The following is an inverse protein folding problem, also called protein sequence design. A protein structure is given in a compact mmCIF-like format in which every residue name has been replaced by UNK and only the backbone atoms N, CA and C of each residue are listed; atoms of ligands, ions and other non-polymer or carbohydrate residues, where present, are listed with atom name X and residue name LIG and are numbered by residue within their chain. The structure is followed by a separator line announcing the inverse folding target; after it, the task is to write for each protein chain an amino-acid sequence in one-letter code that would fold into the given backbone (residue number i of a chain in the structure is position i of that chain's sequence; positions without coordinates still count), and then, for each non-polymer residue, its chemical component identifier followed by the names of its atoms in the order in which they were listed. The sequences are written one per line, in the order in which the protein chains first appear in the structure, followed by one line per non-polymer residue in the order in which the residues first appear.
data_IF_138273238775
#
_entry.id   IF_138273238775
#
_cell.length_a   1.000
_cell.length_b   1.000
_cell.length_c   1.000
_cell.angle_alpha   90.00
_cell.angle_beta   90.00
_cell.angle_gamma   90.00
#
_symmetry.space_group_name_H-M   'P 1'
#
loop_
_entity.id
_entity.type
_entity.pdbx_description
1 polymer ?
#
# COMPACT_ATOMS: atom_id res chain seq x y z
N UNK A 1 -64.50 67.37 -36.34
CA UNK A 1 -63.52 68.78 -35.49
C UNK A 1 -61.94 68.57 -36.07
N UNK A 2 -61.14 68.67 -36.90
CA UNK A 2 -60.13 69.12 -36.86
C UNK A 2 -58.98 68.08 -36.11
N UNK A 3 -57.96 67.14 -36.89
CA UNK A 3 -56.80 67.49 -37.55
C UNK A 3 -55.79 67.73 -36.86
N UNK A 4 -54.69 66.61 -36.20
CA UNK A 4 -54.17 66.20 -37.22
C UNK A 4 -52.57 66.28 -36.35
N UNK A 5 -51.52 65.09 -36.54
CA UNK A 5 -50.16 64.77 -36.79
C UNK A 5 -49.25 65.09 -35.82
N UNK A 6 -48.45 64.21 -35.42
CA UNK A 6 -47.60 62.86 -36.13
C UNK A 6 -46.36 63.50 -36.06
N UNK A 7 -45.35 62.77 -35.04
CA UNK A 7 -43.50 63.02 -35.09
C UNK A 7 -43.13 61.90 -34.25
N UNK A 8 -42.47 61.00 -34.84
CA UNK A 8 -41.66 60.16 -34.51
C UNK A 8 -41.54 59.14 -35.68
N UNK A 9 -40.50 59.15 -36.68
CA UNK A 9 -39.10 58.77 -36.06
C UNK A 9 -38.78 57.18 -36.68
N UNK A 10 -37.80 57.01 -38.32
CA UNK A 10 -37.62 55.91 -38.77
C UNK A 10 -36.38 54.89 -37.96
N UNK A 11 -37.07 54.18 -37.67
CA UNK A 11 -35.91 52.98 -37.23
C UNK A 11 -35.46 52.05 -38.28
N UNK A 12 -34.42 51.71 -38.29
CA UNK A 12 -33.75 50.72 -40.01
C UNK A 12 -33.87 49.46 -38.71
N UNK A 13 -34.49 48.68 -38.52
CA UNK A 13 -34.23 47.32 -38.41
C UNK A 13 -32.98 46.55 -39.09
N UNK A 14 -31.83 46.24 -38.34
CA UNK A 14 -31.09 45.26 -38.61
C UNK A 14 -31.11 44.46 -39.17
N UNK A 15 -30.41 43.51 -40.16
CA UNK A 15 -30.38 41.95 -40.09
C UNK A 15 -29.86 41.19 -39.11
N UNK A 16 -29.41 40.54 -38.50
CA UNK A 16 -29.75 39.29 -37.81
C UNK A 16 -29.05 38.09 -39.04
N UNK A 17 -27.88 37.78 -38.96
CA UNK A 17 -27.56 36.39 -39.24
C UNK A 17 -27.56 35.77 -38.28
N UNK A 18 -28.23 34.26 -38.89
CA UNK A 18 -27.92 32.92 -37.62
C UNK A 18 -26.91 32.63 -37.70
N UNK A 19 -25.77 32.29 -36.73
CA UNK A 19 -24.36 31.41 -36.82
C UNK A 19 -25.00 30.09 -36.46
N UNK A 20 -25.27 28.96 -37.16
CA UNK A 20 -25.34 27.71 -36.65
C UNK A 20 -24.39 26.96 -35.96
N UNK A 21 -24.50 27.40 -34.36
CA UNK A 21 -23.60 26.27 -33.88
C UNK A 21 -23.65 24.85 -33.88
N UNK A 22 -22.68 24.38 -34.35
CA UNK A 22 -22.49 22.64 -34.59
C UNK A 22 -22.43 21.76 -33.46
N UNK A 23 -23.03 20.65 -33.58
CA UNK A 23 -22.92 19.52 -32.42
C UNK A 23 -21.54 19.34 -31.95
N UNK A 24 -21.98 19.77 -30.94
CA UNK A 24 -20.25 19.10 -29.75
C UNK A 24 -20.63 17.59 -30.16
N UNK A 25 -19.97 16.72 -30.61
CA UNK A 25 -19.95 15.22 -30.61
C UNK A 25 -19.31 14.99 -29.28
N UNK A 26 -20.33 13.91 -28.34
CA UNK A 26 -20.31 13.51 -27.01
C UNK A 26 -18.84 12.30 -27.41
N UNK A 27 -17.62 12.83 -27.52
CA UNK A 27 -16.41 11.69 -26.75
C UNK A 27 -16.66 10.51 -25.54
N UNK A 28 -17.36 9.72 -26.07
CA UNK A 28 -17.63 8.32 -25.04
C UNK A 28 -16.56 8.76 -23.90
N UNK A 29 -16.64 8.52 -22.93
CA UNK A 29 -15.61 8.27 -21.72
C UNK A 29 -15.37 6.90 -21.90
N UNK A 30 -14.65 6.20 -22.40
CA UNK A 30 -13.85 4.78 -22.13
C UNK A 30 -13.54 5.28 -20.52
N UNK A 31 -14.61 5.06 -19.90
CA UNK A 31 -14.02 4.27 -18.33
C UNK A 31 -14.18 2.74 -18.15
N UNK A 32 -13.06 2.34 -18.64
CA UNK A 32 -12.22 0.65 -18.33
C UNK A 32 -11.13 1.79 -17.69
N UNK A 33 -11.86 1.58 -16.49
CA UNK A 33 -10.34 1.71 -15.43
C UNK A 33 -10.74 0.18 -15.11
N UNK A 34 -9.17 -0.47 -15.74
CA UNK A 34 -9.40 -2.24 -15.22
C UNK A 34 -8.04 -1.35 -13.56
N UNK A 35 -9.12 -1.67 -13.14
CA UNK A 35 -8.82 -1.81 -11.63
C UNK A 35 -8.02 -2.14 -11.06
N UNK A 36 -7.19 -1.70 -10.27
CA UNK A 36 -5.64 -2.12 -9.76
C UNK A 36 -6.42 -3.83 -9.18
N UNK A 37 -5.70 -4.49 -9.19
CA UNK A 37 -5.93 -5.83 -8.19
C UNK A 37 -5.15 -6.55 -8.16
N UNK A 38 -4.94 -7.01 -6.67
CA UNK A 38 -3.97 -8.03 -5.76
C UNK A 38 -4.25 -9.65 -6.42
N UNK A 39 -3.26 -10.25 -6.77
CA UNK A 39 -4.69 -12.04 -6.40
C UNK A 39 -3.31 -12.65 -5.37
N UNK A 40 -3.79 -12.45 -4.11
CA UNK A 40 -3.23 -13.77 -3.43
C UNK A 40 -2.28 -15.03 -3.90
N UNK A 41 -1.20 -15.12 -3.66
CA UNK A 41 -0.95 -16.92 -4.00
C UNK A 41 -1.80 -17.75 -2.97
N UNK A 42 -1.67 -19.16 -3.53
CA UNK A 42 -2.55 -19.91 -2.62
C UNK A 42 -1.96 -20.65 -1.72
N UNK A 43 -0.54 -19.64 -0.95
CA UNK A 43 -0.04 -20.67 0.40
C UNK A 43 -0.61 -19.98 2.00
N UNK A 44 -1.28 -20.78 1.74
CA UNK A 44 -1.62 -20.72 3.49
C UNK A 44 -0.79 -20.23 4.30
N UNK A 45 -0.67 -19.70 5.28
CA UNK A 45 0.58 -19.54 6.49
C UNK A 45 0.92 -20.57 7.47
N UNK A 46 2.28 -20.97 7.80
CA UNK A 46 2.50 -22.00 8.67
C UNK A 46 1.68 -21.91 10.36
N UNK A 47 0.95 -23.10 10.36
CA UNK A 47 0.19 -23.06 11.64
C UNK A 47 0.70 -22.09 12.81
N UNK A 48 -0.54 -21.25 13.04
CA UNK A 48 -0.04 -20.21 14.38
C UNK A 48 -0.86 -20.81 15.57
N UNK A 49 0.14 -20.77 16.63
CA UNK A 49 -0.15 -21.00 18.12
C UNK A 49 -0.80 -19.53 18.32
N UNK A 50 -2.59 -18.91 18.77
CA UNK A 50 -2.55 -17.97 19.48
C UNK A 50 -2.00 -17.66 21.08
N UNK A 51 -0.93 -16.81 21.18
CA UNK A 51 -1.31 -17.03 22.73
C UNK A 51 -2.18 -16.61 23.66
N UNK A 52 -2.39 -16.97 24.52
CA UNK A 52 -3.35 -16.51 25.40
C UNK A 52 -3.91 -14.75 25.78
N UNK A 53 -5.26 -14.36 25.78
CA UNK A 53 -5.61 -13.21 26.01
C UNK A 53 -5.17 -12.57 27.19
N UNK A 54 -4.37 -11.02 26.79
CA UNK A 54 -3.40 -10.96 27.95
C UNK A 54 -5.11 -9.80 28.23
N UNK A 55 -4.99 -9.62 29.71
CA UNK A 55 -5.92 -8.40 30.45
C UNK A 55 -4.75 -6.87 30.76
N UNK A 56 -5.17 -5.84 29.94
CA UNK A 56 -3.90 -5.36 29.89
C UNK A 56 -5.15 -3.73 29.39
N UNK A 57 -5.23 -2.48 30.40
CA UNK A 57 -5.37 -1.31 29.84
C UNK A 57 -4.98 -0.70 28.82
N UNK A 58 -3.36 -0.85 28.45
CA UNK A 58 -2.55 -0.50 27.92
C UNK A 58 -2.73 -0.75 26.23
N UNK A 59 -2.91 0.43 25.22
CA UNK A 59 -3.20 0.33 24.54
C UNK A 59 -2.22 0.06 23.45
N UNK A 60 -1.17 0.02 23.76
CA UNK A 60 0.05 -0.37 22.94
C UNK A 60 -0.19 -2.02 22.79
N UNK A 61 -0.18 -2.70 24.08
CA UNK A 61 -0.61 -4.42 24.58
C UNK A 61 -1.81 -4.91 23.78
N UNK A 62 -2.59 -3.96 23.55
CA UNK A 62 -3.83 -4.73 22.29
C UNK A 62 -3.37 -5.15 21.27
N UNK A 63 -3.06 -6.73 20.93
CA UNK A 63 -3.05 -6.61 19.33
C UNK A 63 -4.29 -7.20 19.16
N UNK A 64 -4.74 -6.23 18.01
CA UNK A 64 -6.11 -6.97 17.37
C UNK A 64 -5.87 -7.90 16.35
N UNK A 65 -4.72 -7.84 15.35
CA UNK A 65 -4.58 -9.63 14.24
C UNK A 65 -2.65 -9.58 14.71
N UNK A 66 -2.46 -10.74 13.66
CA UNK A 66 -1.47 -10.82 14.05
C UNK A 66 -0.22 -9.76 13.19
N UNK A 67 -0.64 -8.79 12.74
CA UNK A 67 0.07 -7.41 12.10
C UNK A 67 0.04 -6.47 12.56
N UNK A 68 -1.27 -6.66 13.72
CA UNK A 68 -2.17 -4.83 14.39
C UNK A 68 -1.84 -5.08 15.91
N UNK A 69 -1.04 -4.08 16.14
CA UNK A 69 -1.43 -4.00 17.60
C UNK A 69 -1.25 -2.45 17.92
N UNK A 70 -2.24 -2.12 19.14
CA UNK A 70 -2.27 -0.65 18.99
C UNK A 70 -2.63 0.20 17.50
N UNK A 71 -1.86 1.55 17.01
CA UNK A 71 -1.73 2.00 16.37
C UNK A 71 -0.43 1.95 15.20
N UNK A 72 -0.25 0.62 15.44
CA UNK A 72 1.44 -0.22 14.98
C UNK A 72 0.91 -1.25 13.61
N UNK A 73 0.63 -1.43 12.62
CA UNK A 73 0.95 -2.34 11.96
C UNK A 73 1.84 -2.64 11.11
N UNK A 74 2.32 -4.21 10.96
CA UNK A 74 3.03 -4.56 10.14
C UNK A 74 2.59 -4.71 8.92
N UNK A 75 3.45 -4.26 7.80
CA UNK A 75 2.49 -4.22 5.65
C UNK A 75 2.74 -5.84 5.46
N UNK A 76 2.79 -7.12 6.28
CA UNK A 76 2.71 -8.36 5.23
C UNK A 76 1.01 -8.47 5.81
N UNK A 77 0.57 -9.52 4.48
CA UNK A 77 -0.43 -10.09 4.45
C UNK A 77 -1.06 -10.92 5.94
N UNK A 78 -2.30 -11.27 6.17
CA UNK A 78 -2.32 -11.65 7.45
C UNK A 78 -3.15 -13.29 6.80
N UNK A 79 -3.57 -13.53 5.96
CA UNK A 79 -4.01 -14.45 5.55
C UNK A 79 -2.78 -15.82 4.43
N UNK A 80 -2.17 -15.16 4.12
CA UNK A 80 -1.62 -15.40 3.02
C UNK A 80 0.51 -15.65 3.50
N UNK A 81 1.18 -16.05 2.88
CA UNK A 81 2.87 -15.85 2.81
C UNK A 81 3.08 -14.98 1.43
N UNK A 82 3.47 -13.59 2.00
CA UNK A 82 3.83 -12.48 1.09
C UNK A 82 4.96 -13.18 -0.20
N UNK A 83 5.03 -13.18 -1.33
CA UNK A 83 6.16 -13.16 -1.70
C UNK A 83 6.85 -11.94 -2.59
N UNK A 84 8.21 -12.12 -2.53
CA UNK A 84 9.17 -11.05 -3.04
C UNK A 84 9.92 -11.67 -4.06
N UNK A 85 10.64 -10.93 -5.23
CA UNK A 85 11.43 -11.39 -6.12
C UNK A 85 13.01 -11.25 -5.61
N UNK A 86 12.75 -9.79 -4.70
CA UNK A 86 14.58 -9.34 -3.97
C UNK A 86 14.98 -10.36 -2.77
N UNK A 87 16.19 -10.23 -2.85
CA UNK A 87 17.19 -11.12 -2.06
C UNK A 87 17.11 -10.75 -0.76
N UNK A 88 16.85 -8.94 -0.43
CA UNK A 88 16.70 -8.12 0.38
C UNK A 88 15.55 -7.53 0.21
N UNK A 89 14.12 -7.62 0.36
CA UNK A 89 13.07 -6.86 0.03
C UNK A 89 12.62 -5.82 1.26
N UNK A 90 11.99 -4.92 0.67
CA UNK A 90 11.76 -3.75 1.69
C UNK A 90 10.87 -4.31 2.22
N UNK A 91 10.48 -3.72 3.43
CA UNK A 91 9.32 -4.07 4.77
C UNK A 91 9.06 -3.05 5.10
N UNK A 92 7.69 -2.90 5.28
CA UNK A 92 7.05 -1.66 5.84
C UNK A 92 6.26 -1.97 6.91
N UNK A 93 6.32 -0.75 8.13
CA UNK A 93 5.58 -0.70 9.12
C UNK A 93 4.77 0.35 9.72
N UNK A 94 3.44 0.18 9.02
CA UNK A 94 2.44 1.92 9.02
C UNK A 94 2.27 2.14 10.72
N UNK A 95 2.77 3.23 11.56
CA UNK A 95 2.48 3.89 12.62
C UNK A 95 1.58 5.17 12.83
N UNK A 96 0.26 4.95 12.94
CA UNK A 96 -0.53 5.95 13.09
C UNK A 96 -1.14 6.57 14.77
N UNK A 97 -0.33 7.93 15.19
CA UNK A 97 -0.39 8.31 15.70
C UNK A 97 -0.21 7.42 17.07
N UNK A 98 1.18 6.96 17.34
CA UNK A 98 1.44 5.98 18.41
C UNK A 98 2.60 6.34 19.17
N UNK A 99 2.39 6.13 20.24
CA UNK A 99 3.25 6.08 21.43
C UNK A 99 4.64 5.56 21.81
N UNK A 100 4.28 4.30 20.92
CA UNK A 100 5.83 3.39 20.50
C UNK A 100 6.97 4.42 20.05
N UNK A 101 8.02 4.40 20.67
CA UNK A 101 9.14 5.06 19.69
C UNK A 101 10.01 4.09 18.99
N UNK A 102 9.98 2.29 19.70
CA UNK A 102 11.01 1.44 19.10
C UNK A 102 10.44 0.25 18.85
N UNK A 103 10.97 -0.40 17.85
CA UNK A 103 10.52 -1.64 17.87
C UNK A 103 12.09 -2.66 17.82
N UNK A 104 11.54 -4.21 18.57
CA UNK A 104 12.55 -4.69 18.16
C UNK A 104 12.00 -5.69 16.98
N UNK A 105 12.81 -5.86 15.70
CA UNK A 105 12.93 -6.73 14.65
C UNK A 105 13.38 -7.67 14.69
N UNK A 106 12.82 -8.90 14.23
CA UNK A 106 13.57 -10.47 14.14
C UNK A 106 13.07 -11.06 12.76
N UNK A 107 14.20 -11.25 12.14
CA UNK A 107 14.20 -12.26 10.70
C UNK A 107 14.49 -13.42 10.72
N UNK A 108 13.41 -14.58 10.93
CA UNK A 108 14.22 -16.25 10.99
C UNK A 108 13.56 -17.02 9.86
N UNK A 109 14.68 -17.71 9.59
CA UNK A 109 14.16 -19.11 8.48
C UNK A 109 12.82 -19.89 9.40
N UNK A 110 12.28 -20.55 8.68
CA UNK A 110 11.27 -21.32 9.16
C UNK A 110 11.42 -22.75 10.77
N UNK A 111 13.28 -22.87 10.17
CA UNK A 111 13.85 -23.72 11.25
C UNK A 111 14.12 -22.99 12.38
N UNK A 112 13.98 -21.62 12.74
CA UNK A 112 14.13 -20.72 13.86
C UNK A 112 15.75 -19.75 13.86
N UNK A 113 16.53 -20.66 12.46
CA UNK A 113 17.06 -19.69 12.54
C UNK A 113 17.51 -18.17 12.30
N UNK A 114 18.36 -17.52 12.90
CA UNK A 114 17.71 -15.87 12.83
C UNK A 114 18.78 -15.39 12.24
N UNK A 115 18.44 -15.25 10.61
CA UNK A 115 19.15 -14.32 10.05
C UNK A 115 19.53 -12.49 10.54
N UNK A 116 18.36 -12.02 10.74
CA UNK A 116 18.57 -10.78 11.28
C UNK A 116 17.67 -10.65 12.81
N UNK A 117 18.41 -9.46 13.69
CA UNK A 117 17.82 -9.11 15.10
C UNK A 117 18.03 -7.69 15.06
N UNK A 118 17.57 -6.77 15.64
CA UNK A 118 17.67 -5.77 15.99
C UNK A 118 16.98 -4.80 16.60
N UNK A 119 16.96 -3.68 17.47
CA UNK A 119 16.06 -2.53 17.70
C UNK A 119 16.01 -1.42 16.51
N UNK A 120 15.27 -0.91 16.56
CA UNK A 120 15.12 -0.08 15.24
C UNK A 120 14.34 1.05 16.32
N UNK A 121 14.24 2.51 15.61
CA UNK A 121 13.81 3.73 16.34
C UNK A 121 12.38 4.06 15.21
N UNK A 122 12.10 4.02 15.62
CA UNK A 122 10.47 5.14 15.13
C UNK A 122 10.38 6.21 15.52
N UNK A 123 10.21 7.16 14.44
CA UNK A 123 10.64 8.60 14.20
C UNK A 123 9.30 9.23 14.43
N UNK A 124 9.04 10.18 15.05
CA UNK A 124 7.86 10.76 15.46
C UNK A 124 6.85 11.20 14.35
N UNK A 125 5.68 10.79 13.51
CA UNK A 125 5.01 11.47 12.34
C UNK A 125 5.18 10.84 11.55
N UNK A 126 6.39 9.72 11.20
CA UNK A 126 6.04 8.68 9.98
C UNK A 126 5.15 8.01 10.45
N UNK A 127 3.92 8.18 8.99
CA UNK A 127 3.07 7.27 9.16
C UNK A 127 3.29 6.19 8.70
N UNK A 128 4.43 5.76 7.86
CA UNK A 128 5.15 4.72 6.85
C UNK A 128 6.40 4.91 7.35
N UNK A 129 7.57 4.03 7.83
CA UNK A 129 8.35 3.43 8.20
C UNK A 129 9.10 2.34 7.63
N UNK A 130 10.12 2.60 6.76
CA UNK A 130 10.76 1.00 6.46
C UNK A 130 11.40 0.46 7.37
N UNK A 131 11.42 -0.55 7.61
CA UNK A 131 12.09 -1.79 8.61
C UNK A 131 13.73 -1.90 7.86
N UNK A 132 14.75 -1.25 8.54
CA UNK A 132 16.35 -1.34 8.22
C UNK A 132 16.86 -2.54 8.23
N UNK A 133 17.15 -3.80 7.20
CA UNK A 133 17.71 -4.27 7.23
C UNK A 133 19.13 -4.27 6.69
N UNK A 134 20.09 -5.17 7.53
CA UNK A 134 21.20 -5.00 7.15
C UNK A 134 22.09 -5.30 5.67
N UNK A 135 23.16 -4.42 5.50
CA UNK A 135 23.18 -4.92 3.73
C UNK A 135 24.29 -6.47 4.00
N UNK A 136 24.77 -6.57 4.97
CA UNK A 136 25.49 -7.66 5.49
C UNK A 136 24.61 -8.89 6.08
N UNK A 137 23.13 -8.86 5.99
CA UNK A 137 22.33 -9.88 6.46
C UNK A 137 22.68 -11.27 5.31
N UNK A 138 22.38 -12.34 6.11
CA UNK A 138 21.78 -13.52 5.41
C UNK A 138 20.68 -13.09 3.64
N UNK A 139 20.88 -13.09 3.02
CA UNK A 139 20.13 -12.69 1.62
C UNK A 139 18.76 -13.95 1.57
N UNK A 140 17.98 -13.67 1.56
CA UNK A 140 17.21 -14.90 1.32
C UNK A 140 17.27 -15.20 -0.24
N UNK A 141 16.92 -16.98 0.53
CA UNK A 141 17.17 -17.90 -1.23
C UNK A 141 15.80 -18.10 -1.84
N UNK A 142 16.34 -18.62 -2.98
CA UNK A 142 14.92 -19.06 -3.96
C UNK A 142 14.17 -19.86 -3.08
N UNK A 143 13.00 -19.53 -3.41
CA UNK A 143 11.65 -20.92 -2.76
C UNK A 143 11.63 -21.29 -1.18
N UNK A 144 12.41 -20.25 -0.59
CA UNK A 144 12.24 -20.61 0.90
C UNK A 144 11.56 -19.44 1.90
N UNK A 145 10.79 -19.92 2.47
CA UNK A 145 9.81 -19.18 3.52
C UNK A 145 10.71 -18.57 4.57
N UNK A 146 10.07 -17.56 5.29
CA UNK A 146 10.75 -17.09 6.51
C UNK A 146 9.73 -16.28 6.96
N UNK A 147 10.09 -16.21 8.39
CA UNK A 147 9.42 -15.34 9.51
C UNK A 147 9.86 -13.91 9.75
N UNK A 148 9.14 -12.47 9.76
CA UNK A 148 9.33 -11.68 10.01
C UNK A 148 8.23 -11.63 11.98
N UNK A 149 9.02 -11.10 12.78
CA UNK A 149 8.45 -10.51 13.73
C UNK A 149 8.39 -8.95 14.18
N UNK A 150 8.13 -8.17 14.58
CA UNK A 150 8.03 -7.01 14.94
C UNK A 150 7.50 -6.87 16.18
N UNK A 151 7.93 -6.65 17.25
CA UNK A 151 7.84 -6.27 18.68
C UNK A 151 7.76 -4.80 18.92
N UNK A 152 6.54 -3.88 19.08
CA UNK A 152 6.40 -2.86 19.86
C UNK A 152 7.37 -2.74 21.21
N UNK A 153 8.50 -1.52 21.41
CA UNK A 153 8.37 -1.44 23.15
C UNK A 153 7.40 -0.67 23.50
N UNK A 154 6.29 -1.30 23.81
CA UNK A 154 5.68 -0.41 24.74
C UNK A 154 5.78 0.06 25.78
N UNK A 155 7.24 -0.14 26.54
CA UNK A 155 7.45 1.10 27.94
C UNK A 155 8.74 1.15 27.84
N UNK A 156 9.68 1.25 28.61
CA UNK A 156 10.90 1.78 28.79
C UNK A 156 11.98 0.92 28.16
N UNK A 157 11.43 -0.76 27.64
CA UNK A 157 12.25 -1.89 27.96
C UNK A 157 11.37 -2.69 27.27
N UNK A 158 11.97 -3.85 26.26
CA UNK A 158 11.51 -5.09 26.23
C UNK A 158 11.06 -6.17 26.41
N UNK A 159 9.16 -6.26 26.79
CA UNK A 159 8.86 -7.49 27.73
C UNK A 159 8.30 -8.43 27.12
N UNK A 160 8.26 -9.52 27.97
CA UNK A 160 7.39 -11.02 27.37
C UNK A 160 6.13 -10.58 27.06
N UNK A 161 5.71 -9.77 27.54
CA UNK A 161 3.83 -9.48 27.29
C UNK A 161 3.86 -8.41 26.26
N UNK A 162 5.25 -7.67 25.69
CA UNK A 162 4.68 -7.08 24.61
C UNK A 162 4.06 -7.70 23.49
N UNK A 163 3.23 -7.58 22.71
CA UNK A 163 2.83 -7.94 21.28
C UNK A 163 3.63 -8.29 20.26
N UNK A 164 3.12 -9.36 19.53
CA UNK A 164 4.28 -9.59 18.31
C UNK A 164 3.89 -9.73 17.20
N UNK A 165 4.35 -8.63 16.64
CA UNK A 165 3.64 -8.86 15.09
C UNK A 165 4.25 -9.79 13.79
N UNK A 166 3.33 -10.44 13.50
CA UNK A 166 4.00 -11.50 12.48
C UNK A 166 3.87 -11.66 11.09
N UNK A 167 4.34 -11.88 10.17
CA UNK A 167 4.84 -11.71 8.62
C UNK A 167 5.30 -12.81 8.26
N UNK A 168 5.16 -13.32 7.11
CA UNK A 168 5.83 -14.78 6.51
C UNK A 168 6.05 -13.87 4.80
N UNK A 169 7.29 -14.54 4.64
CA UNK A 169 8.10 -14.32 3.66
C UNK A 169 8.67 -15.09 2.68
N UNK A 170 8.05 -15.00 1.66
CA UNK A 170 8.57 -16.03 0.58
C UNK A 170 9.40 -15.39 -0.35
N UNK A 171 10.61 -16.07 -0.41
CA UNK A 171 11.22 -15.58 -2.58
C UNK A 171 11.44 -16.25 -3.54
N UNK A 172 10.63 -15.58 -4.00
CA UNK A 172 10.25 -16.32 -5.31
C UNK A 172 10.96 -15.96 -6.67
N UNK A 173 10.88 -16.68 -8.18
CA UNK A 173 11.18 -16.41 -9.18
C UNK A 173 10.34 -15.90 -10.02
N UNK A 174 9.98 -15.31 -11.06
CA UNK A 174 8.92 -14.91 -12.18
C UNK A 174 9.67 -15.39 -13.41
N UNK A 175 9.12 -16.16 -14.44
CA UNK A 175 9.59 -16.20 -15.52
C UNK A 175 10.40 -15.08 -16.65
N UNK A 176 11.28 -15.22 -16.84
CA UNK A 176 12.16 -13.82 -17.83
C UNK A 176 11.18 -13.18 -18.60
N UNK A 177 10.45 -14.14 -19.33
CA UNK A 177 9.31 -13.87 -19.98
C UNK A 177 8.20 -13.20 -19.43
N UNK A 178 7.92 -13.50 -18.36
CA UNK A 178 6.53 -12.86 -17.85
C UNK A 178 6.86 -11.49 -17.69
N UNK A 179 8.34 -11.30 -17.15
CA UNK A 179 8.36 -9.71 -16.88
C UNK A 179 8.44 -9.10 -18.05
N UNK A 180 7.39 -7.52 -18.12
CA UNK A 180 7.26 -6.94 -19.42
C UNK A 180 8.83 -6.31 -19.59
N UNK A 181 9.29 -6.30 -20.86
CA UNK A 181 10.47 -6.06 -21.79
C UNK A 181 10.26 -5.00 -22.10
N UNK A 182 9.42 -4.08 -22.36
CA UNK A 182 9.22 -2.85 -22.78
C UNK A 182 8.94 -1.95 -21.58
N UNK A 183 9.24 -0.63 -22.01
CA UNK A 183 9.31 0.36 -21.05
C UNK A 183 7.71 0.50 -20.70
N UNK A 184 7.54 0.01 -19.49
CA UNK A 184 6.18 0.67 -18.80
C UNK A 184 6.42 1.29 -17.75
N UNK A 185 4.95 2.07 -17.30
CA UNK A 185 5.02 2.86 -16.30
C UNK A 185 5.57 2.14 -15.07
N UNK A 186 5.98 2.71 -13.98
CA UNK A 186 5.98 2.53 -12.70
C UNK A 186 4.52 1.73 -11.92
N UNK A 187 3.18 2.06 -12.17
CA UNK A 187 1.94 1.92 -12.18
C UNK A 187 1.40 0.74 -12.45
N UNK A 188 2.13 0.16 -14.16
CA UNK A 188 2.03 -0.79 -14.61
C UNK A 188 2.70 -2.24 -13.52
N UNK A 189 3.67 -1.46 -14.14
CA UNK A 189 4.47 -2.86 -13.25
C UNK A 189 4.38 -3.18 -11.94
N UNK A 190 3.89 -2.37 -11.08
CA UNK A 190 3.39 -2.30 -9.41
C UNK A 190 2.24 -3.31 -9.88
N UNK A 191 1.01 -2.97 -10.93
CA UNK A 191 0.23 -3.54 -11.27
C UNK A 191 0.00 -4.92 -11.65
N UNK A 192 1.35 -5.57 -12.43
CA UNK A 192 1.84 -6.69 -13.17
C UNK A 192 2.55 -7.29 -11.92
N UNK A 193 3.10 -7.14 -11.05
CA UNK A 193 3.71 -7.76 -9.66
C UNK A 193 2.03 -8.40 -8.94
N UNK A 194 1.58 -7.29 -8.30
CA UNK A 194 0.05 -7.36 -8.41
C UNK A 194 -0.79 -8.52 -8.09
N UNK A 195 -0.71 -8.69 -9.74
CA UNK A 195 -1.74 -9.83 -10.43
C UNK A 195 -0.76 -10.81 -10.63
N UNK A 196 0.32 -10.75 -10.05
CA UNK A 196 1.73 -12.28 -9.89
C UNK A 196 1.44 -12.49 -8.76
N UNK A 197 0.60 -11.91 -7.80
CA UNK A 197 1.05 -11.90 -6.30
C UNK A 197 2.21 -12.08 -5.44
N UNK A 198 3.20 -10.93 -6.15
CA UNK A 198 4.22 -10.42 -5.20
C UNK A 198 3.44 -9.02 -4.46
N UNK A 199 3.91 -9.22 -3.44
CA UNK A 199 3.70 -8.41 -2.28
C UNK A 199 4.26 -7.50 -1.85
N UNK A 200 5.85 -7.79 -0.96
CA UNK A 200 6.46 -6.70 -1.38
C UNK A 200 7.05 -5.86 -1.91
N UNK A 201 7.40 -6.48 -3.42
CA UNK A 201 8.00 -5.39 -4.41
C UNK A 201 6.91 -4.58 -4.99
N UNK A 202 5.40 -4.83 -4.98
CA UNK A 202 4.06 -4.43 -5.09
C UNK A 202 4.44 -3.01 -4.64
N UNK A 203 4.22 -3.81 -2.85
CA UNK A 203 3.99 -1.97 -2.30
C UNK A 203 5.91 -1.51 -1.97
N UNK A 204 6.90 -2.10 -2.52
CA UNK A 204 7.93 -1.14 -2.38
C UNK A 204 7.56 0.00 -3.86
N UNK A 205 7.52 -0.70 -4.70
CA UNK A 205 7.16 0.30 -5.54
C UNK A 205 6.23 1.21 -5.88
N UNK A 206 5.25 0.76 -5.32
CA UNK A 206 3.88 2.04 -5.09
C UNK A 206 4.24 2.96 -3.96
N UNK A 207 5.65 2.45 -2.90
CA UNK A 207 5.91 3.54 -2.00
C UNK A 207 6.83 4.26 -2.56
N UNK A 208 7.46 3.84 -3.19
CA UNK A 208 8.36 5.02 -3.90
C UNK A 208 7.83 5.99 -4.93
N UNK A 209 6.84 5.79 -5.91
CA UNK A 209 5.66 6.33 -6.56
C UNK A 209 5.27 7.82 -5.49
N UNK A 210 4.71 6.99 -4.50
CA UNK A 210 3.90 7.96 -3.67
C UNK A 210 5.03 9.10 -2.86
N UNK A 211 6.14 8.15 -2.97
CA UNK A 211 6.69 9.51 -2.35
C UNK A 211 6.89 10.45 -3.37
N UNK A 212 6.99 10.46 -4.46
CA UNK A 212 6.88 11.19 -5.67
C UNK A 212 6.00 12.21 -5.91
N UNK A 213 4.91 11.51 -5.98
CA UNK A 213 3.44 12.20 -6.39
C UNK A 213 2.69 11.64 -5.29
N UNK A 214 2.48 12.19 -4.02
CA UNK A 214 1.52 12.04 -3.35
C UNK A 214 0.44 12.17 -3.70
N UNK A 215 -0.27 12.96 -4.26
CA UNK A 215 -1.35 13.22 -5.01
C UNK A 215 -2.05 12.94 -5.93
N UNK A 216 -1.37 11.66 -6.33
CA UNK A 216 -2.51 10.82 -7.77
C UNK A 216 -3.08 9.53 -7.13
N UNK A 217 -4.22 10.23 -7.69
CA UNK A 217 -5.38 9.41 -7.28
C UNK A 217 -5.23 7.62 -7.65
N UNK A 218 -4.50 7.68 -8.54
CA UNK A 218 -4.32 6.47 -9.23
C UNK A 218 -3.36 5.39 -7.95
N UNK A 219 -2.33 6.23 -7.72
CA UNK A 219 -1.45 5.12 -6.62
C UNK A 219 -1.67 5.35 -5.56
N UNK A 220 -2.95 6.39 -5.30
CA UNK A 220 -3.71 6.20 -4.02
C UNK A 220 -4.49 4.90 -4.01
N UNK A 221 -5.17 4.79 -4.90
CA UNK A 221 -5.82 3.47 -4.99
C UNK A 221 -5.04 2.65 -4.94
N UNK A 222 -4.51 2.70 -5.96
CA UNK A 222 -3.57 1.24 -6.18
C UNK A 222 -3.12 0.68 -4.65
N UNK A 223 -2.26 1.57 -3.88
CA UNK A 223 -2.09 1.05 -2.42
C UNK A 223 -3.26 0.60 -1.92
N UNK A 224 -4.32 1.52 -1.94
CA UNK A 224 -5.31 1.23 -0.69
C UNK A 224 -6.06 -0.45 -1.20
N UNK A 225 -5.91 -0.77 -2.06
CA UNK A 225 -6.15 -1.92 -3.07
C UNK A 225 -5.48 -2.90 -2.48
N UNK A 226 -4.17 -2.81 -2.17
CA UNK A 226 -3.16 -3.64 -2.29
C UNK A 226 -3.32 -3.80 -0.74
N UNK A 227 -3.46 -2.97 0.17
CA UNK A 227 -3.38 -2.91 1.42
C UNK A 227 -4.72 -3.80 2.02
N UNK A 228 -5.94 -3.76 1.49
CA UNK A 228 -6.98 -4.37 1.11
C UNK A 228 -7.13 -5.79 0.75
N UNK A 229 -6.65 -6.32 0.10
CA UNK A 229 -6.16 -7.76 -0.29
C UNK A 229 -4.98 -8.55 0.46
N UNK A 230 -4.66 -8.13 1.48
CA UNK A 230 -3.93 -8.56 2.80
C UNK A 230 -4.73 -8.29 4.17
N UNK A 231 -5.57 -7.49 3.79
CA UNK A 231 -6.55 -7.49 4.96
C UNK A 231 -6.13 -6.67 5.82
N UNK A 232 -5.46 -5.51 5.48
CA UNK A 232 -4.32 -4.54 6.16
C UNK A 232 -5.55 -2.90 6.14
N UNK A 233 -5.31 -2.33 7.66
CA UNK A 233 -6.47 -0.80 7.30
C UNK A 233 -5.81 -0.20 6.32
#
# INVERSE_FOLDING_TARGET
MKTRFASTLLLATALTASIGTAFAQSAGQLNNAVGFQFRPPNDGIPGNTTGGASRNPDFCRIQQSPTQAGNLTLLAPEAFVGHTLAESPELFIRADQTSVKQVFVSFQNLQGETLYQGFQSLTENTGLTRIELPADMTQLELDKAYRLSVVPVCQATLRPDDPVLTGYIRRVSLPQDAIPTETVSSLDMASYYAASGIWYDTLALLQAELSEEPADPSLQSAWEAVLSSGRLP
#
